data_IF_125442022320
#
_entry.id   IF_125442022320
#
_cell.length_a   1.000
_cell.length_b   1.000
_cell.length_c   1.000
_cell.angle_alpha   90.00
_cell.angle_beta   90.00
_cell.angle_gamma   90.00
#
_symmetry.space_group_name_H-M   'P 1'
#
loop_
_entity.id
_entity.type
_entity.pdbx_description
1 polymer ?
#
# COMPACT_ATOMS: atom_id res chain seq x y z
N UNK A 1 71.59 27.50 -15.82
CA UNK A 1 71.44 27.42 -16.99
C UNK A 1 69.94 27.23 -15.81
N UNK A 2 68.83 27.81 -15.62
CA UNK A 2 67.58 27.70 -15.01
C UNK A 2 66.56 27.64 -15.90
N UNK A 3 65.73 26.19 -15.50
CA UNK A 3 64.80 25.42 -16.38
C UNK A 3 63.58 25.68 -15.36
N UNK A 4 62.85 26.95 -16.00
CA UNK A 4 61.29 27.34 -15.33
C UNK A 4 60.27 25.82 -15.32
N UNK A 5 59.84 25.57 -14.38
CA UNK A 5 58.37 24.59 -14.46
C UNK A 5 57.10 25.80 -14.71
N UNK A 6 56.46 25.62 -15.70
CA UNK A 6 55.42 26.16 -15.73
C UNK A 6 54.34 25.00 -15.23
N UNK A 7 53.41 25.36 -14.47
CA UNK A 7 52.43 24.85 -14.25
C UNK A 7 51.41 25.19 -14.89
N UNK A 8 49.90 24.83 -15.94
CA UNK A 8 49.03 25.38 -16.11
C UNK A 8 47.89 24.23 -15.42
N UNK A 9 46.98 25.22 -14.83
CA UNK A 9 45.91 25.03 -14.21
C UNK A 9 44.60 25.13 -14.58
N UNK A 10 44.24 24.07 -15.41
CA UNK A 10 42.75 24.12 -16.93
C UNK A 10 41.67 24.12 -15.52
N UNK A 11 41.32 25.29 -15.19
CA UNK A 11 39.51 25.25 -14.69
C UNK A 11 38.81 24.93 -16.20
N UNK A 12 37.96 23.23 -14.95
CA UNK A 12 36.89 23.00 -16.04
C UNK A 12 35.42 23.47 -15.63
N UNK A 13 35.11 24.36 -16.73
CA UNK A 13 33.55 25.59 -16.42
C UNK A 13 32.74 24.21 -16.95
N UNK A 14 31.72 23.17 -16.29
CA UNK A 14 30.70 23.01 -17.12
C UNK A 14 29.71 24.29 -17.38
N UNK A 15 29.11 23.97 -18.58
CA UNK A 15 28.34 24.83 -18.90
C UNK A 15 26.47 24.61 -18.51
N UNK A 16 26.27 25.41 -17.59
CA UNK A 16 24.73 25.18 -17.50
C UNK A 16 24.23 25.55 -18.76
N UNK A 17 23.44 24.86 -19.60
CA UNK A 17 22.21 25.12 -20.80
C UNK A 17 21.13 25.62 -19.76
N UNK A 18 20.69 27.16 -20.48
CA UNK A 18 19.51 28.03 -20.20
C UNK A 18 18.58 27.95 -21.04
N UNK A 19 17.34 27.29 -21.29
CA UNK A 19 16.31 27.80 -21.26
C UNK A 19 16.10 29.20 -21.55
N UNK A 20 15.74 30.15 -22.54
CA UNK A 20 15.38 31.24 -22.77
C UNK A 20 14.14 31.48 -22.16
N UNK A 21 13.46 31.98 -21.07
CA UNK A 21 11.89 32.32 -20.93
C UNK A 21 12.64 33.86 -19.39
N UNK A 22 12.33 34.69 -19.59
CA UNK A 22 11.99 36.06 -18.66
C UNK A 22 11.27 35.63 -18.20
N UNK A 23 11.11 34.92 -16.90
CA UNK A 23 10.31 34.80 -15.98
C UNK A 23 11.46 34.86 -14.52
N UNK A 24 11.12 35.35 -13.33
CA UNK A 24 11.92 35.83 -12.14
C UNK A 24 12.58 34.49 -11.77
N UNK A 25 14.03 34.79 -12.10
CA UNK A 25 14.70 33.49 -11.61
C UNK A 25 14.67 33.31 -10.11
N UNK A 26 14.53 32.49 -9.41
CA UNK A 26 14.77 32.00 -8.32
C UNK A 26 15.40 31.14 -7.92
N UNK A 27 16.96 31.79 -7.17
CA UNK A 27 17.76 30.74 -6.53
C UNK A 27 17.47 30.77 -5.23
N UNK A 28 18.02 29.32 -5.55
CA UNK A 28 18.23 28.29 -4.46
C UNK A 28 19.54 27.84 -3.57
N UNK A 29 19.89 27.82 -2.18
CA UNK A 29 20.61 27.50 -1.20
C UNK A 29 20.50 26.93 -0.05
N UNK A 30 21.92 25.98 0.02
CA UNK A 30 21.58 25.49 1.41
C UNK A 30 22.94 25.84 2.01
N UNK A 31 22.67 26.52 3.22
CA UNK A 31 23.48 26.63 4.25
C UNK A 31 23.75 25.94 5.54
N UNK A 32 24.77 25.31 6.01
CA UNK A 32 25.23 25.01 7.36
C UNK A 32 26.04 26.00 8.32
N UNK A 33 25.06 26.49 9.66
CA UNK A 33 25.78 26.87 10.15
C UNK A 33 25.65 26.54 11.61
N UNK A 34 26.93 25.58 11.64
CA UNK A 34 26.86 24.46 13.69
C UNK A 34 26.24 23.60 13.07
N UNK A 35 25.16 23.66 13.71
CA UNK A 35 24.04 22.49 13.94
C UNK A 35 22.58 22.72 13.11
N UNK A 36 22.32 23.74 12.74
CA UNK A 36 21.95 24.15 12.08
C UNK A 36 21.60 24.64 10.68
N UNK A 37 20.81 23.81 10.16
CA UNK A 37 20.88 23.69 8.18
C UNK A 37 19.55 24.59 7.99
N UNK A 38 19.96 25.66 6.95
CA UNK A 38 19.24 26.53 6.53
C UNK A 38 18.94 26.96 5.00
N UNK A 39 17.62 26.34 4.48
CA UNK A 39 17.15 26.35 3.05
C UNK A 39 16.86 28.00 3.08
N UNK A 40 17.15 28.15 1.88
CA UNK A 40 17.10 29.80 1.49
C UNK A 40 16.69 30.12 0.01
N UNK A 41 15.95 30.81 -0.12
CA UNK A 41 15.56 30.99 -1.96
C UNK A 41 15.35 32.13 -1.88
N UNK A 42 16.08 32.83 -2.60
CA UNK A 42 15.92 34.63 -3.22
C UNK A 42 15.51 34.81 -4.52
N UNK A 43 14.78 35.60 -5.23
CA UNK A 43 14.26 35.90 -6.20
C UNK A 43 14.71 37.31 -6.53
N UNK A 44 15.45 37.48 -7.67
CA UNK A 44 15.87 38.42 -8.66
C UNK A 44 15.54 39.62 -8.58
N UNK A 45 13.70 39.81 -8.68
CA UNK A 45 12.91 40.89 -8.52
C UNK A 45 12.12 40.54 -9.17
N UNK A 46 10.74 40.71 -8.93
CA UNK A 46 8.96 40.89 -8.98
C UNK A 46 8.59 42.34 -9.46
N UNK A 47 7.59 41.97 -10.65
CA UNK A 47 6.86 43.03 -10.66
C UNK A 47 5.63 43.03 -9.92
N UNK A 48 5.62 42.03 -9.37
CA UNK A 48 4.17 41.46 -8.59
C UNK A 48 4.42 41.60 -7.17
N UNK A 49 4.15 42.59 -6.62
CA UNK A 49 3.98 42.86 -4.83
C UNK A 49 4.23 41.59 -3.66
N UNK A 50 5.00 41.42 -3.36
CA UNK A 50 4.94 40.19 -2.61
C UNK A 50 4.97 40.30 -0.81
N UNK A 51 3.14 39.30 -0.61
CA UNK A 51 3.08 39.88 0.83
C UNK A 51 3.11 38.54 1.31
N UNK A 52 3.72 37.76 0.82
CA UNK A 52 4.32 36.82 2.19
C UNK A 52 5.20 35.45 1.46
N UNK A 53 5.53 34.47 2.76
CA UNK A 53 6.70 33.35 1.83
C UNK A 53 5.87 32.25 2.62
N UNK A 54 6.08 30.70 1.75
CA UNK A 54 5.61 29.79 2.39
C UNK A 54 6.62 28.78 1.62
N UNK A 55 6.69 28.39 3.08
CA UNK A 55 7.62 26.61 3.02
C UNK A 55 6.39 25.41 2.87
N UNK A 56 6.70 24.49 2.22
CA UNK A 56 5.73 23.92 2.08
C UNK A 56 6.60 22.34 1.98
N UNK A 57 6.66 20.94 2.46
CA UNK A 57 7.12 19.40 2.20
C UNK A 57 5.93 18.33 2.31
N UNK A 58 6.02 18.22 0.98
CA UNK A 58 4.65 17.12 0.69
C UNK A 58 3.10 18.25 0.43
N UNK A 59 2.39 17.95 1.48
CA UNK A 59 1.05 18.43 1.61
C UNK A 59 0.89 19.18 2.86
N UNK A 60 2.49 19.22 3.56
CA UNK A 60 2.18 20.23 4.49
C UNK A 60 3.36 21.30 4.31
N UNK A 61 2.53 22.17 4.93
CA UNK A 61 2.99 23.47 5.19
C UNK A 61 3.95 23.64 6.64
N UNK A 62 5.16 24.03 6.59
CA UNK A 62 5.76 24.39 7.27
C UNK A 62 6.22 25.81 7.90
N UNK A 63 6.11 26.89 7.74
CA UNK A 63 6.14 27.97 8.07
C UNK A 63 5.51 28.99 6.69
N UNK A 64 4.49 29.95 7.12
CA UNK A 64 4.40 31.28 6.44
C UNK A 64 4.35 32.20 7.00
N UNK A 65 4.61 33.39 6.48
CA UNK A 65 5.09 34.80 6.72
C UNK A 65 3.95 35.43 6.09
N UNK A 66 4.06 36.82 6.26
CA UNK A 66 3.22 37.97 5.48
C UNK A 66 4.90 39.29 5.44
N UNK A 67 5.61 38.84 5.26
CA UNK A 67 6.64 39.48 5.41
C UNK A 67 7.09 39.80 3.41
N UNK A 68 7.14 41.20 2.85
CA UNK A 68 7.41 41.52 1.44
C UNK A 68 8.68 41.37 0.68
N UNK A 69 9.42 40.52 1.61
CA UNK A 69 11.13 40.44 0.98
C UNK A 69 11.21 39.53 -0.11
N UNK A 70 12.23 40.15 -0.62
CA UNK A 70 12.97 38.75 -2.32
C UNK A 70 13.37 37.77 -1.55
N UNK A 71 13.62 37.32 0.23
CA UNK A 71 14.71 36.60 0.46
C UNK A 71 13.55 35.45 1.55
N UNK A 72 13.58 34.28 1.32
CA UNK A 72 12.77 33.62 2.78
C UNK A 72 13.89 32.56 2.78
N UNK A 73 13.49 32.34 4.17
CA UNK A 73 14.88 31.41 5.22
C UNK A 73 13.60 30.32 5.68
N UNK A 74 13.99 29.19 5.84
CA UNK A 74 13.70 27.98 6.66
C UNK A 74 14.75 27.16 7.77
N UNK A 75 14.82 26.41 8.53
CA UNK A 75 15.83 26.35 9.75
C UNK A 75 15.05 24.62 9.71
N UNK A 76 15.90 24.19 9.03
CA UNK A 76 15.63 22.03 9.19
C UNK A 76 15.59 21.98 10.47
N UNK A 77 14.98 20.93 10.77
CA UNK A 77 15.22 20.05 12.17
C UNK A 77 15.50 18.81 11.83
N UNK A 78 16.37 18.11 12.04
CA UNK A 78 17.47 17.01 11.88
C UNK A 78 16.86 15.95 11.65
N UNK A 79 15.27 15.77 12.42
CA UNK A 79 15.26 14.16 12.67
C UNK A 79 14.75 13.37 11.41
N UNK A 80 14.13 14.70 10.37
CA UNK A 80 13.59 14.13 9.28
C UNK A 80 13.75 15.09 8.07
N UNK A 81 14.70 15.73 8.04
CA UNK A 81 15.55 16.76 7.43
C UNK A 81 15.26 16.04 6.10
N UNK A 82 15.65 15.37 5.31
CA UNK A 82 15.66 15.04 3.61
C UNK A 82 14.89 14.85 3.21
N UNK A 83 14.77 14.91 1.90
CA UNK A 83 13.47 15.43 0.89
C UNK A 83 13.10 16.66 0.23
N UNK A 84 12.42 16.63 -0.67
CA UNK A 84 12.04 18.33 -1.71
C UNK A 84 11.27 18.87 -0.73
N UNK A 85 11.56 20.23 -0.60
CA UNK A 85 10.85 21.32 0.04
C UNK A 85 10.63 22.52 -1.01
N UNK A 86 9.35 22.91 -1.51
CA UNK A 86 8.96 24.05 -1.88
C UNK A 86 9.19 25.33 -1.21
N UNK A 87 9.30 26.56 -1.64
CA UNK A 87 9.89 27.98 -1.52
C UNK A 87 8.36 28.40 -2.26
N UNK A 88 7.58 29.83 -1.67
CA UNK A 88 6.57 29.90 -2.37
C UNK A 88 6.46 31.35 -2.34
N UNK A 89 6.48 32.60 -3.34
CA UNK A 89 6.37 34.06 -2.64
C UNK A 89 4.89 34.17 -3.09
N UNK A 90 4.55 34.54 -2.12
CA UNK A 90 2.73 34.85 -2.22
C UNK A 90 2.70 36.12 -2.79
N UNK A 91 1.49 36.39 -3.77
CA UNK A 91 0.76 35.23 -4.40
C UNK A 91 1.34 34.67 -4.89
N UNK A 92 0.81 33.21 -5.05
CA UNK A 92 1.73 32.29 -5.91
C UNK A 92 2.46 32.65 -6.90
N UNK A 93 1.66 33.47 -8.18
CA UNK A 93 1.47 34.12 -9.32
C UNK A 93 3.15 34.35 -9.26
N UNK A 94 3.80 35.15 -8.28
CA UNK A 94 5.08 35.55 -8.11
C UNK A 94 5.76 34.64 -8.38
N UNK A 95 6.14 33.15 -7.36
CA UNK A 95 6.84 32.07 -8.28
C UNK A 95 6.93 30.91 -7.09
N UNK A 96 7.96 30.20 -7.54
CA UNK A 96 7.77 28.77 -6.40
C UNK A 96 9.36 28.01 -6.84
N UNK A 97 10.14 27.80 -6.03
CA UNK A 97 11.38 26.88 -6.33
C UNK A 97 11.54 25.89 -5.18
N UNK A 98 12.22 24.44 -6.31
CA UNK A 98 12.42 23.44 -5.27
C UNK A 98 13.63 23.35 -4.66
N UNK A 99 13.80 22.83 -3.57
CA UNK A 99 15.49 22.91 -2.79
C UNK A 99 15.13 21.25 -2.39
N UNK A 100 16.01 20.24 -2.80
CA UNK A 100 16.17 19.14 -2.59
C UNK A 100 17.12 18.82 -1.60
N UNK A 101 16.93 18.26 -0.43
CA UNK A 101 17.59 17.94 0.77
C UNK A 101 18.04 16.62 0.83
N UNK A 102 19.67 16.66 1.22
CA UNK A 102 19.86 15.45 0.99
C UNK A 102 19.85 14.52 2.52
N UNK A 103 19.46 13.22 2.84
CA UNK A 103 19.09 12.61 3.67
C UNK A 103 19.11 11.16 3.27
N UNK A 104 18.86 10.19 4.71
CA UNK A 104 18.53 8.55 4.55
C UNK A 104 17.45 8.39 3.14
N UNK A 105 17.63 6.93 3.14
CA UNK A 105 16.43 6.74 1.91
C UNK A 105 15.55 6.28 2.51
N UNK A 106 14.35 7.16 2.27
CA UNK A 106 13.00 6.48 2.46
C UNK A 106 12.60 5.06 1.42
N UNK A 107 12.56 4.01 2.03
CA UNK A 107 12.13 3.36 1.43
C UNK A 107 10.78 2.68 0.70
N UNK A 108 10.13 2.42 0.66
CA UNK A 108 8.33 1.82 0.98
C UNK A 108 7.90 0.88 0.02
N UNK A 109 7.49 -0.33 0.79
CA UNK A 109 6.79 -1.32 -0.19
C UNK A 109 5.74 -0.77 -1.06
N UNK A 110 5.54 -1.06 -2.35
CA UNK A 110 4.22 -0.75 -3.46
C UNK A 110 2.93 -1.52 -3.02
N UNK A 111 3.34 -2.50 -2.48
CA UNK A 111 2.40 -3.01 -1.45
C UNK A 111 2.56 -3.92 -0.69
N UNK A 112 2.34 -3.52 0.55
CA UNK A 112 1.95 -3.93 1.96
C UNK A 112 1.88 -5.61 2.23
N UNK A 113 1.51 -5.98 1.57
CA UNK A 113 0.71 -7.60 1.49
C UNK A 113 0.51 -8.19 0.28
N UNK A 114 0.68 -9.43 -0.15
CA UNK A 114 0.98 -9.63 -1.65
C UNK A 114 -0.28 -11.01 -1.15
N UNK A 115 -1.16 -11.71 -1.85
CA UNK A 115 -1.75 -12.85 -1.75
C UNK A 115 -1.65 -13.62 -2.85
N UNK A 116 -1.12 -15.37 -3.10
CA UNK A 116 -0.47 -15.83 -4.42
C UNK A 116 -1.05 -17.16 -4.06
N UNK A 117 -1.43 -17.97 -5.12
CA UNK A 117 -1.69 -19.51 -4.68
C UNK A 117 -0.45 -20.08 -4.95
N UNK A 118 -0.35 -21.25 -4.35
CA UNK A 118 0.73 -22.40 -4.24
C UNK A 118 0.70 -22.69 -6.08
N UNK A 119 2.13 -22.69 -6.67
CA UNK A 119 2.57 -22.90 -8.08
C UNK A 119 2.52 -21.77 -8.87
N UNK A 120 2.02 -20.70 -8.46
CA UNK A 120 1.87 -19.24 -9.40
C UNK A 120 3.59 -18.67 -8.91
N UNK A 121 3.48 -17.82 -9.54
CA UNK A 121 4.78 -16.46 -9.13
C UNK A 121 3.73 -15.20 -8.22
N UNK A 122 4.91 -14.93 -7.39
CA UNK A 122 4.62 -13.47 -7.00
C UNK A 122 5.38 -12.17 -7.79
N UNK A 123 5.35 -11.28 -7.22
CA UNK A 123 6.46 -10.15 -7.72
C UNK A 123 6.24 -8.90 -6.73
N UNK A 124 7.17 -9.02 -5.70
CA UNK A 124 7.28 -7.98 -4.59
C UNK A 124 8.13 -6.90 -4.88
N UNK A 125 7.39 -5.72 -4.54
CA UNK A 125 7.65 -4.60 -5.34
C UNK A 125 8.80 -3.43 -4.27
N UNK A 126 9.26 -2.79 -4.00
CA UNK A 126 9.34 -1.74 -3.45
C UNK A 126 10.54 -0.12 -4.35
N UNK A 127 9.79 0.84 -3.16
CA UNK A 127 10.02 1.78 -4.31
C UNK A 127 10.95 3.15 -3.45
N UNK A 128 11.52 4.28 -3.67
CA UNK A 128 12.06 5.27 -3.51
C UNK A 128 11.84 6.71 -4.30
N UNK A 129 11.97 7.81 -3.08
CA UNK A 129 11.59 9.40 -3.90
C UNK A 129 12.64 9.79 -3.43
N UNK A 130 13.98 9.39 -2.70
CA UNK A 130 14.81 10.13 -2.14
C UNK A 130 15.77 10.87 -2.80
N UNK A 131 16.59 11.48 -2.00
CA UNK A 131 17.52 12.38 -2.56
C UNK A 131 19.03 12.64 -1.50
N UNK A 132 19.94 11.98 -1.88
CA UNK A 132 20.18 11.06 -3.34
C UNK A 132 19.46 10.11 -3.35
N UNK A 133 19.44 9.85 -5.01
CA UNK A 133 18.92 8.35 -5.37
C UNK A 133 19.59 7.45 -4.81
N UNK A 134 18.73 6.10 -4.94
CA UNK A 134 19.32 4.88 -4.26
C UNK A 134 20.52 4.19 -4.90
N UNK A 135 21.76 3.85 -5.03
CA UNK A 135 22.69 3.35 -5.34
C UNK A 135 22.41 1.55 -5.49
N UNK A 136 22.33 1.12 -4.44
CA UNK A 136 22.08 -0.32 -4.30
C UNK A 136 20.57 -0.68 -3.38
N UNK A 137 20.00 -2.05 -3.73
CA UNK A 137 18.96 -2.61 -3.75
C UNK A 137 19.44 -4.14 -3.30
N UNK A 138 18.90 -4.50 -1.97
CA UNK A 138 19.05 -5.61 -1.80
C UNK A 138 18.21 -6.28 -1.11
N UNK A 139 17.83 -7.33 -1.54
CA UNK A 139 16.21 -7.87 -0.63
C UNK A 139 17.05 -9.35 0.42
N UNK A 140 16.10 -9.12 1.88
CA UNK A 140 16.78 -10.20 2.44
C UNK A 140 15.48 -10.93 2.93
N UNK A 141 15.50 -12.81 2.20
CA UNK A 141 14.54 -13.31 2.03
C UNK A 141 13.97 -13.91 0.16
N UNK A 142 14.76 -14.81 -0.22
CA UNK A 142 14.48 -15.14 -1.84
C UNK A 142 15.38 -14.80 -2.37
N UNK A 143 16.07 -15.27 -3.08
CA UNK A 143 17.17 -15.74 -4.37
C UNK A 143 16.69 -16.01 -5.83
N UNK A 144 15.43 -16.08 -6.44
CA UNK A 144 15.05 -16.06 -7.62
C UNK A 144 15.42 -15.46 -8.54
N UNK A 145 14.76 -14.38 -8.38
CA UNK A 145 15.13 -12.93 -9.73
C UNK A 145 14.82 -11.40 -9.00
N UNK A 146 16.14 -11.22 -9.39
CA UNK A 146 16.04 -9.27 -8.64
C UNK A 146 15.86 -8.16 -10.15
N UNK A 147 14.97 -7.66 -10.39
CA UNK A 147 15.53 -6.25 -11.17
C UNK A 147 15.22 -5.14 -10.37
N UNK A 148 16.31 -4.29 -10.57
CA UNK A 148 16.23 -3.03 -9.64
C UNK A 148 17.17 -1.83 -10.48
N UNK A 149 16.28 -0.76 -10.13
CA UNK A 149 16.49 0.52 -10.79
C UNK A 149 16.79 1.56 -9.50
N UNK A 150 17.50 3.05 -9.99
CA UNK A 150 17.90 4.04 -8.79
C UNK A 150 16.65 4.26 -7.67
N UNK A 151 15.18 4.02 -8.72
CA UNK A 151 14.05 4.18 -7.85
C UNK A 151 12.98 3.04 -7.51
N UNK A 152 13.32 1.89 -7.81
CA UNK A 152 12.49 0.71 -7.69
C UNK A 152 13.29 -0.45 -8.18
N UNK A 153 12.87 -1.61 -7.03
CA UNK A 153 13.67 -2.85 -7.10
C UNK A 153 12.22 -4.08 -7.08
N UNK A 154 12.23 -5.26 -7.74
CA UNK A 154 11.19 -6.32 -7.79
C UNK A 154 12.33 -7.17 -7.58
N UNK A 155 11.59 -8.45 -6.33
CA UNK A 155 11.60 -9.34 -5.92
C UNK A 155 10.76 -10.36 -6.97
N UNK A 156 11.30 -11.25 -8.07
CA UNK A 156 10.34 -12.27 -8.76
C UNK A 156 10.85 -13.63 -8.18
N UNK A 157 9.19 -14.10 -7.29
CA UNK A 157 9.46 -15.63 -6.66
C UNK A 157 8.57 -16.15 -7.90
N UNK A 158 9.16 -17.63 -8.41
CA UNK A 158 8.93 -18.54 -9.27
C UNK A 158 7.80 -19.87 -8.44
N UNK A 159 6.92 -19.84 -8.76
CA UNK A 159 6.76 -21.58 -8.40
C UNK A 159 6.51 -21.39 -7.33
N UNK A 160 5.83 -20.70 -6.17
CA UNK A 160 5.67 -20.70 -4.79
C UNK A 160 5.19 -21.78 -4.23
N UNK A 161 5.91 -22.21 -3.17
CA UNK A 161 5.70 -23.24 -2.09
C UNK A 161 5.36 -22.69 -0.84
N UNK A 162 4.28 -23.95 0.07
CA UNK A 162 3.48 -23.12 1.24
C UNK A 162 4.04 -23.54 2.01
N UNK A 163 5.09 -23.91 2.32
CA UNK A 163 6.19 -23.70 3.35
C UNK A 163 7.23 -22.99 3.41
N UNK A 164 8.08 -22.97 2.53
CA UNK A 164 9.09 -22.22 2.95
C UNK A 164 8.66 -20.73 2.28
N UNK A 165 8.09 -20.62 1.47
CA UNK A 165 7.63 -18.88 0.70
C UNK A 165 7.33 -17.90 1.39
N UNK A 166 6.09 -18.50 2.40
CA UNK A 166 5.38 -16.94 3.37
C UNK A 166 6.46 -16.29 4.19
N UNK A 167 5.51 -15.40 4.52
CA UNK A 167 6.36 -14.52 5.56
C UNK A 167 6.66 -13.32 5.06
N UNK A 168 7.43 -12.94 5.90
CA UNK A 168 8.13 -11.25 5.57
C UNK A 168 9.37 -11.50 4.69
N UNK A 169 9.18 -10.29 3.79
CA UNK A 169 10.37 -9.96 2.77
C UNK A 169 10.89 -8.60 2.99
N UNK A 170 12.21 -8.35 3.28
CA UNK A 170 12.74 -6.78 3.20
C UNK A 170 13.66 -6.64 2.16
N UNK A 171 12.82 -5.54 1.80
CA UNK A 171 13.78 -4.70 0.54
C UNK A 171 15.14 -3.61 1.62
N UNK A 172 16.44 -3.54 1.30
CA UNK A 172 16.78 -2.95 1.77
C UNK A 172 17.23 -1.47 0.12
N UNK A 173 17.77 -0.24 0.99
CA UNK A 173 18.35 0.35 -0.20
C UNK A 173 19.25 1.51 0.49
N UNK A 174 20.16 1.61 -0.19
CA UNK A 174 21.21 2.40 0.28
C UNK A 174 21.69 3.15 -0.66
N UNK A 175 22.20 4.55 0.13
CA UNK A 175 22.37 5.98 -0.54
C UNK A 175 23.93 6.75 -0.02
N UNK A 176 24.62 7.58 -0.22
CA UNK A 176 25.27 8.35 0.17
C UNK A 176 24.80 8.29 2.03
N UNK A 177 23.58 8.65 2.05
CA UNK A 177 23.49 9.23 2.88
C UNK A 177 23.25 8.22 4.47
N UNK A 178 23.14 6.96 3.29
CA UNK A 178 23.05 5.52 4.49
C UNK A 178 22.02 5.12 3.97
N UNK A 179 21.26 4.38 4.83
CA UNK A 179 20.38 2.85 3.95
C UNK A 179 18.84 3.42 4.89
N UNK A 180 18.03 3.09 3.85
CA UNK A 180 16.51 2.34 4.43
C UNK A 180 15.61 1.43 4.04
N UNK A 181 14.53 1.13 4.36
CA UNK A 181 14.25 -0.67 4.29
C UNK A 181 12.49 -0.69 4.26
N UNK A 182 12.15 -1.42 3.71
CA UNK A 182 10.72 -1.84 3.97
C UNK A 182 10.37 -2.98 4.15
N UNK A 183 9.12 -3.45 4.93
CA UNK A 183 9.01 -5.00 4.82
C UNK A 183 7.60 -5.32 3.86
N UNK A 184 7.64 -6.25 2.91
CA UNK A 184 6.46 -7.00 2.36
C UNK A 184 6.28 -8.28 2.81
N UNK A 185 4.88 -8.66 3.12
CA UNK A 185 4.63 -9.63 3.47
C UNK A 185 3.96 -10.61 2.79
N UNK A 186 4.42 -11.67 2.31
CA UNK A 186 3.94 -12.82 1.28
C UNK A 186 2.80 -13.92 1.63
N UNK A 187 1.64 -13.76 1.66
CA UNK A 187 0.78 -15.00 2.02
C UNK A 187 0.43 -15.52 0.86
N UNK A 188 0.92 -16.88 0.73
CA UNK A 188 0.66 -18.34 -0.24
C UNK A 188 -0.71 -19.10 0.30
N UNK A 189 -1.29 -19.99 -0.82
CA UNK A 189 -2.55 -20.16 -0.63
C UNK A 189 -2.57 -21.63 -0.88
N UNK A 190 -2.86 -22.60 -0.31
CA UNK A 190 -2.93 -23.80 -1.18
C UNK A 190 -3.67 -24.14 -2.56
N UNK A 191 -3.06 -24.30 -3.37
CA UNK A 191 -4.47 -24.95 -4.24
C UNK A 191 -5.67 -25.68 -4.05
N UNK A 192 -5.72 -26.65 -3.20
CA UNK A 192 -6.17 -27.34 -3.24
C UNK A 192 -7.27 -27.08 -1.81
N UNK A 193 -7.12 -26.09 -1.42
CA UNK A 193 -8.02 -25.26 0.01
C UNK A 193 -9.42 -25.08 -0.48
N UNK A 194 -9.52 -24.74 -1.79
CA UNK A 194 -10.99 -24.52 -2.50
C UNK A 194 -11.98 -25.69 -2.45
N UNK A 195 -11.13 -26.79 -2.31
CA UNK A 195 -11.86 -28.26 -2.66
C UNK A 195 -12.49 -28.91 -1.37
N UNK A 196 -11.87 -28.64 -0.29
CA UNK A 196 -12.20 -28.77 1.01
C UNK A 196 -13.78 -28.72 1.30
N UNK A 197 -14.14 -27.06 1.19
CA UNK A 197 -15.65 -27.09 1.23
C UNK A 197 -16.67 -27.76 0.43
N UNK A 198 -16.21 -27.91 -0.82
CA UNK A 198 -17.19 -29.30 -1.68
C UNK A 198 -17.30 -30.62 -0.94
N UNK A 199 -15.63 -31.16 -0.61
CA UNK A 199 -15.90 -32.21 0.11
C UNK A 199 -16.88 -32.36 1.62
N UNK A 200 -17.23 -31.14 1.99
CA UNK A 200 -17.66 -31.61 3.14
C UNK A 200 -19.34 -31.09 2.67
N UNK A 201 -19.26 -30.36 1.42
CA UNK A 201 -20.90 -30.42 1.17
C UNK A 201 -21.73 -31.32 0.11
N UNK A 202 -20.67 -32.54 -0.42
CA UNK A 202 -20.78 -33.50 -0.56
C UNK A 202 -21.40 -34.91 0.51
N UNK A 203 -20.05 -34.52 1.62
CA UNK A 203 -21.06 -35.64 2.58
C UNK A 203 -21.56 -35.13 3.31
N UNK A 204 -22.00 -34.34 3.65
CA UNK A 204 -23.37 -33.52 4.07
C UNK A 204 -24.57 -34.15 3.60
N UNK A 205 -24.54 -33.93 1.94
CA UNK A 205 -25.11 -34.47 0.68
C UNK A 205 -25.98 -36.34 1.16
N UNK A 206 -24.72 -36.98 1.22
CA UNK A 206 -24.29 -38.29 1.65
C UNK A 206 -25.04 -38.81 2.92
N UNK A 207 -24.86 -38.27 3.69
CA UNK A 207 -25.63 -38.19 5.02
C UNK A 207 -26.99 -38.09 4.69
N UNK A 208 -27.77 -37.06 4.78
CA UNK A 208 -29.06 -36.48 4.30
C UNK A 208 -29.16 -37.93 3.69
N UNK A 209 -29.23 -38.37 2.39
CA UNK A 209 -29.70 -39.30 1.69
C UNK A 209 -29.98 -40.73 2.23
N UNK A 210 -28.92 -41.22 2.94
CA UNK A 210 -28.58 -42.40 3.81
C UNK A 210 -29.81 -42.26 4.82
N UNK A 211 -29.77 -41.25 5.93
CA UNK A 211 -30.31 -40.68 6.79
C UNK A 211 -32.25 -41.21 6.15
N UNK A 212 -32.03 -40.37 5.04
CA UNK A 212 -33.77 -40.49 4.24
C UNK A 212 -33.83 -41.92 3.95
N UNK A 213 -33.04 -42.77 3.51
CA UNK A 213 -33.50 -43.82 2.90
C UNK A 213 -33.83 -45.20 4.19
N UNK A 214 -33.15 -44.59 4.90
CA UNK A 214 -33.39 -45.73 6.36
C UNK A 214 -34.70 -45.38 6.92
N UNK A 215 -34.84 -44.22 7.12
CA UNK A 215 -35.98 -43.75 7.38
C UNK A 215 -37.22 -44.63 6.87
N UNK A 216 -36.99 -44.32 4.77
CA UNK A 216 -38.33 -44.72 4.30
C UNK A 216 -38.46 -46.29 4.23
N UNK A 217 -37.33 -46.86 4.10
CA UNK A 217 -36.68 -48.24 4.68
C UNK A 217 -37.57 -49.23 5.98
N UNK A 218 -37.12 -47.94 7.23
CA UNK A 218 -37.87 -48.62 8.67
C UNK A 218 -39.74 -47.88 8.37
N UNK A 219 -40.07 -47.27 7.72
CA UNK A 219 -41.33 -46.89 7.85
C UNK A 219 -42.23 -47.99 7.07
N UNK A 220 -41.64 -48.67 6.33
CA UNK A 220 -42.01 -49.62 5.41
C UNK A 220 -42.60 -50.89 6.18
N UNK A 221 -42.72 -51.40 7.02
CA UNK A 221 -43.27 -52.57 7.95
C UNK A 221 -44.40 -52.49 8.90
N UNK A 222 -45.75 -51.53 8.78
CA UNK A 222 -46.32 -51.19 9.54
C UNK A 222 -47.85 -51.32 8.36
N UNK A 223 -47.86 -52.19 7.82
CA UNK A 223 -49.00 -52.58 6.85
C UNK A 223 -49.62 -53.39 7.58
N UNK A 224 -50.90 -53.23 8.62
CA UNK A 224 -51.40 -54.51 8.92
C UNK A 224 -52.62 -54.78 8.22
N UNK A 225 -52.20 -56.35 8.10
CA UNK A 225 -53.69 -57.14 7.33
C UNK A 225 -54.79 -56.73 8.35
N UNK A 226 -55.56 -56.00 8.01
CA UNK A 226 -56.77 -56.09 8.41
C UNK A 226 -57.80 -57.43 7.23
N UNK A 227 -58.26 -58.42 7.98
CA UNK A 227 -59.10 -59.18 7.57
C UNK A 227 -60.05 -58.85 7.52
N UNK A 228 -61.14 -59.17 6.12
CA UNK A 228 -62.90 -59.01 6.90
C UNK A 228 -63.42 -59.96 7.19
N UNK A 229 -64.32 -59.99 8.07
CA UNK A 229 -65.60 -60.44 7.85
C UNK A 229 -66.60 -59.93 9.11
N UNK A 230 -68.07 -59.72 8.61
CA UNK A 230 -69.11 -60.28 9.49
C UNK A 230 -70.02 -59.14 10.41
N UNK A 231 -70.91 -57.93 10.16
CA UNK A 231 -72.11 -58.46 11.26
C UNK A 231 -72.31 -56.98 12.13
N UNK A 232 -73.25 -56.25 11.08
CA UNK A 232 -74.82 -55.61 11.75
C UNK A 232 -74.65 -54.73 12.92
N UNK A 233 -75.12 -53.35 11.73
CA UNK A 233 -75.24 -51.91 12.64
C UNK A 233 -76.74 -51.88 13.77
N UNK A 234 -76.82 -50.66 14.46
CA UNK A 234 -76.94 -49.17 14.46
C UNK A 234 -76.96 -49.18 15.32
N UNK A 235 -76.08 -47.37 16.21
CA UNK A 235 -76.89 -46.61 16.40
C UNK A 235 -75.90 -45.47 16.86
N UNK A 236 -76.21 -44.21 16.01
CA UNK A 236 -76.35 -42.39 16.70
C UNK A 236 -75.92 -42.50 17.61
N UNK A 237 -74.85 -40.82 17.95
CA UNK A 237 -75.07 -39.79 18.08
C UNK A 237 -74.28 -38.64 17.56
N UNK A 238 -74.84 -38.11 16.42
CA UNK A 238 -75.20 -36.69 17.03
C UNK A 238 -74.02 -35.58 17.11
N UNK A 239 -73.34 -34.78 16.66
CA UNK A 239 -72.98 -33.58 17.59
C UNK A 239 -71.90 -33.00 16.65
N UNK A 240 -72.02 -31.90 16.16
CA UNK A 240 -70.77 -31.07 15.16
C UNK A 240 -70.58 -29.71 15.71
N UNK A 241 -69.12 -29.25 15.55
CA UNK A 241 -68.65 -28.46 15.33
C UNK A 241 -67.11 -28.51 15.82
N UNK A 242 -65.98 -28.13 14.94
CA UNK A 242 -65.75 -27.11 13.52
C UNK A 242 -65.56 -25.75 14.65
N UNK A 243 -63.61 -25.36 13.91
CA UNK A 243 -63.00 -24.09 13.33
C UNK A 243 -62.44 -23.18 14.77
N UNK A 244 -61.46 -22.15 14.48
CA UNK A 244 -60.62 -21.75 13.35
C UNK A 244 -59.54 -20.87 13.92
N UNK A 245 -58.68 -21.18 13.09
CA UNK A 245 -57.34 -19.52 12.90
C UNK A 245 -56.89 -19.33 14.82
N UNK A 246 -55.57 -18.55 14.01
CA UNK A 246 -54.63 -18.69 13.28
C UNK A 246 -53.45 -17.05 13.73
N UNK A 247 -52.51 -17.57 12.77
CA UNK A 247 -51.29 -16.46 12.68
C UNK A 247 -50.66 -15.62 14.15
N UNK A 248 -49.23 -15.70 14.04
CA UNK A 248 -48.48 -14.53 14.02
C UNK A 248 -46.94 -15.03 13.42
N UNK A 249 -46.37 -14.17 12.38
CA UNK A 249 -45.23 -13.89 12.03
C UNK A 249 -44.46 -12.96 13.01
N UNK A 250 -43.25 -12.95 13.89
CA UNK A 250 -42.59 -11.58 14.44
C UNK A 250 -40.87 -11.81 13.74
N UNK A 251 -40.84 -10.48 13.08
CA UNK A 251 -39.46 -9.84 13.01
C UNK A 251 -39.51 -9.01 13.59
N UNK A 252 -38.04 -8.78 14.26
CA UNK A 252 -37.43 -8.07 14.52
C UNK A 252 -35.82 -7.82 14.07
N UNK A 253 -35.67 -6.51 14.13
CA UNK A 253 -34.66 -5.73 13.48
C UNK A 253 -33.30 -5.90 14.44
N UNK A 254 -32.14 -5.31 13.56
CA UNK A 254 -30.52 -4.86 14.11
C UNK A 254 -30.41 -3.91 15.24
N UNK A 255 -29.91 -3.45 16.01
CA UNK A 255 -28.89 -1.61 16.18
C UNK A 255 -27.85 -1.97 15.94
#
# INVERSE_FOLDING_TARGET
MAAALLAVLGLALLGAESGSGAGSAISTSISTDGSKTHLTCTLNGSDTEIVGHRWVKGDKVLKEDALPGLKTQYELDTEEGGGQYLCVFLPEVVGKASVNVKGPPKVKAVKKSEHVTEGEGAVLACKSESFPPITEWVWYKGKVFVVSTETRTELHILNLDLEADPGQYVCNGSSTEGTGHAVVTLHVRSQLAALWPFLGIVAEVLVLVTVIFIYEKRRKPDEVPDDEDTGSAPLKSSGHHVNDKGKSVRQRNAS
#
